data_IF_338823489265
#
_entry.id   IF_338823489265
#
_cell.length_a   1.000
_cell.length_b   1.000
_cell.length_c   1.000
_cell.angle_alpha   90.00
_cell.angle_beta   90.00
_cell.angle_gamma   90.00
#
_symmetry.space_group_name_H-M   'P 1'
#
loop_
_entity.id
_entity.type
_entity.pdbx_description
1 polymer ?
#
# COMPACT_ATOMS: atom_id res chain seq x y z
N UNK A 1 -34.14 4.70 7.34
CA UNK A 1 -32.82 4.32 8.01
C UNK A 1 -31.78 3.43 7.18
N UNK A 2 -31.19 3.12 7.24
CA UNK A 2 -30.05 2.19 7.04
C UNK A 2 -30.66 0.71 7.34
N UNK A 3 -30.41 -0.27 6.67
CA UNK A 3 -30.77 -1.35 7.17
C UNK A 3 -29.79 -1.89 8.11
N UNK A 4 -29.29 -2.87 9.29
CA UNK A 4 -28.21 -3.68 9.62
C UNK A 4 -27.47 -3.97 9.06
N UNK A 5 -27.77 -4.41 7.91
CA UNK A 5 -26.77 -5.02 6.44
C UNK A 5 -25.61 -3.56 5.84
N UNK A 6 -26.56 -2.90 5.89
CA UNK A 6 -25.90 -1.36 5.45
C UNK A 6 -24.85 -1.13 6.08
N UNK A 7 -25.08 -1.09 7.24
CA UNK A 7 -24.42 -0.40 8.18
C UNK A 7 -23.12 -1.35 8.69
N UNK A 8 -23.28 -2.98 8.48
CA UNK A 8 -22.32 -3.74 8.49
C UNK A 8 -21.27 -3.71 7.41
N UNK A 9 -22.19 -3.08 6.04
CA UNK A 9 -21.20 -2.87 4.85
C UNK A 9 -20.46 -1.75 5.34
N UNK A 10 -20.84 -0.78 5.17
CA UNK A 10 -20.01 0.71 5.71
C UNK A 10 -18.98 0.44 7.07
N UNK A 11 -19.25 -0.62 7.63
CA UNK A 11 -18.27 -0.83 8.90
C UNK A 11 -17.56 -1.40 8.36
N UNK A 12 -17.19 -2.28 7.61
CA UNK A 12 -16.30 -3.11 6.41
C UNK A 12 -15.62 -2.73 5.82
N UNK A 13 -15.98 -1.63 4.84
CA UNK A 13 -15.66 -1.12 3.91
C UNK A 13 -14.51 0.26 4.50
N UNK A 14 -15.01 0.69 6.25
CA UNK A 14 -13.98 1.52 6.61
C UNK A 14 -13.17 0.98 7.34
N UNK A 15 -13.12 0.17 7.79
CA UNK A 15 -12.07 -1.07 8.29
C UNK A 15 -11.21 -1.09 6.94
N UNK A 16 -11.65 -1.52 6.58
CA UNK A 16 -10.30 -2.16 5.17
C UNK A 16 -9.66 -0.78 4.44
N UNK A 17 -10.73 -0.29 4.15
CA UNK A 17 -9.85 1.50 4.22
C UNK A 17 -8.84 1.76 4.85
N UNK A 18 -9.03 1.71 6.36
CA UNK A 18 -8.02 1.92 7.28
C UNK A 18 -7.51 1.08 7.49
N UNK A 19 -7.49 -0.06 7.56
CA UNK A 19 -6.40 -0.93 7.63
C UNK A 19 -4.98 -0.94 6.70
N UNK A 20 -5.79 -1.23 5.10
CA UNK A 20 -5.07 -1.36 4.29
C UNK A 20 -4.08 0.20 4.29
N UNK A 21 -4.59 0.90 4.33
CA UNK A 21 -3.86 2.70 4.16
C UNK A 21 -2.97 2.65 5.44
N UNK A 22 -3.14 1.78 6.68
CA UNK A 22 -2.12 2.02 7.71
C UNK A 22 -1.00 0.90 6.83
N UNK A 23 -1.14 0.06 6.71
CA UNK A 23 -0.19 -1.06 6.39
C UNK A 23 0.70 -0.24 5.09
N UNK A 24 0.11 0.02 4.42
CA UNK A 24 0.50 0.72 3.22
C UNK A 24 1.51 2.10 3.30
N UNK A 25 1.04 3.05 4.18
CA UNK A 25 2.11 4.29 5.11
C UNK A 25 3.10 3.64 5.70
N UNK A 26 2.83 2.44 6.59
CA UNK A 26 3.63 1.80 7.57
C UNK A 26 4.88 1.19 6.31
N UNK A 27 4.66 0.64 5.64
CA UNK A 27 6.08 -0.20 4.82
C UNK A 27 6.05 0.69 3.45
N UNK A 28 5.31 1.46 2.48
CA UNK A 28 4.75 2.43 1.61
C UNK A 28 5.78 3.51 1.99
N UNK A 29 5.99 4.19 3.34
CA UNK A 29 6.92 4.80 3.40
C UNK A 29 8.42 5.25 3.38
N UNK A 30 8.72 3.67 4.51
CA UNK A 30 10.39 3.38 4.13
C UNK A 30 10.40 2.86 2.49
N UNK A 31 9.55 2.38 1.65
CA UNK A 31 9.55 1.59 0.33
C UNK A 31 9.63 3.44 -0.30
N UNK A 32 9.08 4.21 -0.48
CA UNK A 32 9.08 5.59 -1.10
C UNK A 32 10.24 6.34 -0.96
N UNK A 33 10.13 6.44 0.57
CA UNK A 33 12.45 7.14 0.43
C UNK A 33 13.09 6.73 0.03
N UNK A 34 13.17 4.84 -0.01
CA UNK A 34 14.09 4.39 -0.25
C UNK A 34 14.37 4.36 -2.24
N UNK A 35 13.50 4.62 -2.54
CA UNK A 35 13.17 4.56 -4.05
C UNK A 35 13.00 6.06 -4.53
N UNK A 36 12.69 7.10 -3.71
CA UNK A 36 13.52 8.49 -3.77
C UNK A 36 14.48 8.63 -4.16
N UNK A 37 15.73 8.26 -3.08
CA UNK A 37 17.02 8.41 -2.87
C UNK A 37 17.69 7.20 -3.61
N UNK A 38 17.37 6.33 -3.76
CA UNK A 38 17.99 5.09 -4.42
C UNK A 38 18.77 5.33 -5.65
N UNK A 39 19.97 5.04 -5.90
CA UNK A 39 21.38 4.81 -7.12
C UNK A 39 20.87 3.87 -7.57
N UNK A 40 20.26 2.63 -7.62
CA UNK A 40 20.08 0.92 -7.89
C UNK A 40 19.46 1.41 -9.27
N UNK A 41 20.59 0.43 -10.16
CA UNK A 41 20.10 0.37 -11.58
C UNK A 41 18.90 0.01 -11.91
N UNK A 42 18.20 -1.01 -11.16
CA UNK A 42 16.96 -1.73 -11.50
C UNK A 42 15.99 -1.24 -10.39
N UNK A 43 15.92 -0.05 -9.88
CA UNK A 43 14.69 0.45 -8.93
C UNK A 43 13.21 0.67 -9.82
N UNK A 44 13.37 0.64 -11.30
CA UNK A 44 12.62 0.97 -12.24
C UNK A 44 11.80 -0.49 -12.61
N UNK A 45 12.50 -1.71 -12.00
CA UNK A 45 11.70 -3.11 -11.81
C UNK A 45 10.57 -2.44 -10.65
N UNK A 46 11.04 -2.55 -9.30
CA UNK A 46 10.22 -1.70 -8.52
C UNK A 46 8.86 -0.67 -8.72
N UNK A 47 9.49 0.11 -9.41
CA UNK A 47 8.61 1.36 -9.60
C UNK A 47 7.48 0.48 -11.07
N UNK A 48 7.82 -0.35 -11.68
CA UNK A 48 6.81 -1.32 -12.18
C UNK A 48 6.21 -1.98 -11.68
N UNK A 49 6.46 -2.50 -10.34
CA UNK A 49 5.80 -3.68 -9.59
C UNK A 49 4.82 -2.69 -9.31
N UNK A 50 5.06 -1.45 -8.51
CA UNK A 50 4.26 -0.27 -7.46
C UNK A 50 3.27 0.40 -8.60
N UNK A 51 3.63 0.42 -10.51
CA UNK A 51 2.46 1.09 -10.63
C UNK A 51 1.72 -0.29 -12.09
N UNK A 52 1.53 -1.15 -11.69
CA UNK A 52 1.33 -2.56 -12.35
C UNK A 52 -0.26 -2.55 -12.13
N UNK A 53 -0.74 -2.12 -11.09
CA UNK A 53 -2.43 -2.03 -10.41
C UNK A 53 -2.97 -1.00 -11.23
N UNK A 54 -2.14 -0.23 -11.95
CA UNK A 54 -2.58 1.00 -12.79
C UNK A 54 -2.67 0.53 -14.36
N UNK A 55 -2.30 -0.73 -14.73
CA UNK A 55 -2.04 -0.81 -15.91
C UNK A 55 -3.29 -1.68 -16.22
N UNK A 56 -2.77 -2.55 -15.32
CA UNK A 56 -4.12 -3.62 -15.18
C UNK A 56 -5.81 -3.35 -14.95
N UNK A 57 -6.73 -4.23 -16.04
CA UNK A 57 -7.71 -3.94 -15.92
C UNK A 57 -8.13 -4.63 -13.92
N UNK A 58 -9.12 -3.59 -13.32
CA UNK A 58 -9.48 -4.43 -11.62
C UNK A 58 -9.28 -5.60 -11.83
N UNK A 59 -10.62 -6.70 -12.68
CA UNK A 59 -10.92 -7.63 -12.94
C UNK A 59 -9.80 -8.59 -13.08
N UNK A 60 -9.17 -8.13 -13.83
CA UNK A 60 -8.01 -8.91 -14.39
C UNK A 60 -7.27 -9.17 -13.00
N UNK A 61 -6.69 -7.85 -12.52
CA UNK A 61 -5.71 -8.32 -11.04
C UNK A 61 -6.69 -9.31 -10.23
N UNK A 62 -8.10 -8.77 -9.91
CA UNK A 62 -8.88 -9.58 -8.67
C UNK A 62 -8.95 -10.90 -9.05
N UNK A 63 -9.03 -11.46 -10.56
CA UNK A 63 -8.85 -12.72 -10.93
C UNK A 63 -7.33 -13.37 -10.18
N UNK A 64 -6.13 -12.61 -11.21
CA UNK A 64 -4.97 -13.33 -10.19
C UNK A 64 -4.34 -13.68 -9.30
N UNK A 65 -4.93 -12.04 -8.02
CA UNK A 65 -5.22 -12.49 -6.61
C UNK A 65 -6.16 -13.16 -6.47
N UNK A 66 -6.97 -13.64 -6.93
CA UNK A 66 -7.98 -14.93 -6.11
C UNK A 66 -7.23 -16.28 -6.53
N UNK A 67 -6.40 -16.66 -7.87
CA UNK A 67 -5.93 -17.85 -8.63
C UNK A 67 -4.62 -17.88 -7.45
N UNK A 68 -3.86 -17.03 -7.03
CA UNK A 68 -2.53 -16.76 -5.82
C UNK A 68 -2.97 -17.18 -4.80
N UNK A 69 -3.47 -16.52 -4.21
CA UNK A 69 -4.37 -16.66 -2.82
C UNK A 69 -5.53 -17.87 -2.41
N UNK A 70 -6.02 -18.34 -3.68
CA UNK A 70 -6.71 -19.68 -3.25
C UNK A 70 -6.41 -20.89 -2.57
N UNK A 71 -6.61 -22.13 -2.27
CA UNK A 71 -6.01 -22.86 -1.91
C UNK A 71 -4.97 -23.99 -2.83
N UNK A 72 -5.20 -23.65 -3.92
CA UNK A 72 -4.29 -24.62 -5.14
C UNK A 72 -3.33 -23.32 -5.70
N UNK A 73 -3.27 -22.02 -4.77
CA UNK A 73 -2.41 -21.00 -5.76
C UNK A 73 -1.19 -21.44 -4.35
N UNK A 74 0.17 -20.63 -5.65
CA UNK A 74 1.22 -20.57 -4.88
C UNK A 74 1.02 -20.26 -3.32
N UNK A 75 0.37 -19.01 -2.90
CA UNK A 75 0.18 -18.11 -1.68
C UNK A 75 -0.10 -19.44 -0.79
N UNK A 76 -1.74 -19.65 -1.19
CA UNK A 76 -2.67 -20.31 -0.42
C UNK A 76 -2.03 -21.88 -0.01
N UNK A 77 -1.45 -22.17 -1.15
CA UNK A 77 -1.11 -23.64 -1.16
C UNK A 77 -0.01 -23.54 -0.13
N UNK A 78 0.68 -22.70 0.11
CA UNK A 78 2.35 -22.65 0.96
C UNK A 78 1.39 -22.49 2.24
N UNK A 79 0.60 -21.62 2.67
CA UNK A 79 -0.07 -21.38 3.47
C UNK A 79 -0.45 -22.80 4.19
N UNK A 80 -1.46 -23.18 3.48
CA UNK A 80 -2.02 -24.38 3.54
C UNK A 80 -0.81 -25.85 4.26
N UNK A 81 0.02 -25.89 3.39
CA UNK A 81 1.13 -26.55 3.76
C UNK A 81 2.12 -26.33 5.13
N UNK A 82 1.88 -24.95 5.40
CA UNK A 82 2.37 -25.02 6.84
C UNK A 82 1.60 -25.03 7.73
N UNK A 83 0.74 -25.45 7.46
CA UNK A 83 -0.91 -25.66 8.41
C UNK A 83 -1.79 -24.63 8.60
N UNK A 84 -1.58 -23.34 7.80
CA UNK A 84 -3.19 -22.38 7.48
C UNK A 84 -3.82 -22.56 6.94
N UNK A 85 -5.12 -21.65 6.32
CA UNK A 85 -6.43 -22.23 5.64
C UNK A 85 -5.62 -21.03 4.57
N UNK A 86 -6.66 -21.18 3.81
CA UNK A 86 -6.83 -20.90 2.02
C UNK A 86 -6.79 -18.92 2.93
N UNK A 87 -6.78 -18.01 2.10
CA UNK A 87 -6.99 -16.22 3.07
C UNK A 87 -7.90 -15.97 1.66
N UNK A 88 -7.74 -16.23 0.33
CA UNK A 88 -9.37 -15.99 -0.48
C UNK A 88 -10.77 -16.05 0.24
N UNK A 89 -11.58 -15.20 -0.44
CA UNK A 89 -13.26 -14.63 0.43
C UNK A 89 -12.91 -14.82 1.69
N UNK A 90 -11.96 -14.03 2.30
CA UNK A 90 -11.56 -13.52 3.78
C UNK A 90 -11.09 -12.08 4.03
N UNK A 91 -11.32 -11.36 5.09
CA UNK A 91 -11.32 -10.51 5.21
C UNK A 91 -10.04 -9.81 4.93
N UNK A 92 -8.85 -11.02 5.48
CA UNK A 92 -7.18 -11.09 5.42
C UNK A 92 -6.60 -10.92 3.55
N UNK A 93 -7.68 -11.96 2.56
CA UNK A 93 -7.24 -11.49 1.28
C UNK A 93 -7.59 -10.61 0.98
N UNK A 94 -9.01 -9.47 1.53
CA UNK A 94 -9.61 -8.49 0.82
C UNK A 94 -7.87 -7.74 1.36
N UNK A 95 -7.76 -7.39 2.75
CA UNK A 95 -6.85 -6.76 2.73
C UNK A 95 -5.46 -6.96 2.31
N UNK A 96 -5.01 -7.79 1.69
CA UNK A 96 -3.89 -7.99 0.55
C UNK A 96 -4.03 -7.87 -0.37
N UNK A 97 -5.26 -7.94 -0.86
CA UNK A 97 -5.44 -7.48 -2.42
C UNK A 97 -5.92 -5.98 -2.83
N UNK A 98 -6.69 -5.65 -0.98
CA UNK A 98 -6.30 -3.72 -0.84
C UNK A 98 -4.83 -3.44 -0.71
N UNK A 99 -3.80 -3.76 -0.57
CA UNK A 99 -2.60 -3.44 -0.48
C UNK A 99 -2.16 -3.10 -2.20
N UNK A 100 -2.28 -4.39 -2.48
CA UNK A 100 -2.11 -4.60 -4.24
C UNK A 100 -2.47 -3.57 -5.07
N UNK A 101 -3.53 -3.18 -5.05
CA UNK A 101 -4.46 -2.26 -5.89
C UNK A 101 -3.77 -0.93 -5.51
N UNK A 102 -4.04 -0.50 -4.41
CA UNK A 102 -3.69 0.91 -3.62
C UNK A 102 -2.05 1.51 -3.65
N UNK A 103 -1.55 0.66 -3.14
CA UNK A 103 -0.41 0.76 -4.05
C UNK A 103 0.38 1.61 -4.30
N UNK A 104 -0.01 2.26 -5.93
CA UNK A 104 0.12 3.27 -6.66
C UNK A 104 -0.22 4.58 -5.93
N UNK A 105 -1.25 4.61 -5.15
CA UNK A 105 -1.70 5.53 -4.79
C UNK A 105 -1.22 6.33 -3.49
N UNK A 106 -0.75 5.39 -3.25
CA UNK A 106 0.18 5.69 -1.50
C UNK A 106 1.38 5.82 -1.23
N UNK A 107 2.12 5.50 -2.54
CA UNK A 107 3.43 5.15 -2.85
C UNK A 107 4.29 6.39 -3.50
N UNK A 108 3.45 6.70 -4.60
CA UNK A 108 4.00 8.07 -5.52
C UNK A 108 3.88 9.03 -5.04
N UNK A 109 2.56 9.67 -3.96
CA UNK A 109 2.89 11.14 -3.69
C UNK A 109 3.78 10.91 -2.43
N UNK A 110 4.26 10.02 -1.54
CA UNK A 110 5.34 9.74 -0.76
C UNK A 110 6.61 9.99 -1.78
N UNK A 111 6.69 9.19 -2.46
CA UNK A 111 7.93 9.40 -3.21
C UNK A 111 8.11 10.85 -4.17
N UNK A 112 7.26 11.57 -3.88
CA UNK A 112 6.87 12.76 -4.89
C UNK A 112 7.60 13.56 -3.95
N UNK A 113 6.65 13.90 -2.61
CA UNK A 113 7.27 14.33 -1.28
C UNK A 113 8.87 14.28 -0.97
N UNK A 114 8.62 12.83 -0.72
CA UNK A 114 10.76 12.59 -0.77
C UNK A 114 11.78 13.13 -1.32
N UNK A 115 11.31 13.44 -2.93
CA UNK A 115 11.99 13.96 -3.83
C UNK A 115 12.20 15.26 -3.80
N UNK A 116 10.86 15.99 -3.47
CA UNK A 116 10.73 17.33 -3.55
C UNK A 116 12.20 17.86 -2.47
N UNK A 117 12.65 17.22 -1.54
CA UNK A 117 13.63 17.59 0.03
C UNK A 117 14.64 17.52 -0.78
N UNK A 118 15.39 18.68 -0.80
CA UNK A 118 16.86 19.14 -1.00
C UNK A 118 17.58 18.21 -0.34
N UNK A 119 18.49 17.82 -1.19
CA UNK A 119 19.75 17.06 -0.69
C UNK A 119 20.57 17.90 -0.04
N UNK A 120 21.41 19.04 0.11
CA UNK A 120 21.66 20.17 0.46
C UNK A 120 20.95 19.89 1.79
N UNK A 121 19.75 20.04 2.11
CA UNK A 121 19.29 20.02 3.68
C UNK A 121 19.59 19.13 4.54
N UNK A 122 19.77 18.02 4.63
CA UNK A 122 20.40 16.69 4.66
C UNK A 122 21.63 16.66 5.43
N UNK A 123 22.51 17.16 3.93
CA UNK A 123 24.58 17.55 4.37
C UNK A 123 24.20 18.25 5.36
N UNK A 124 23.47 19.63 5.46
CA UNK A 124 23.62 20.65 6.32
C UNK A 124 23.44 19.63 7.83
N UNK A 125 22.54 18.93 7.81
CA UNK A 125 22.23 18.17 8.87
C UNK A 125 23.38 17.10 9.89
N UNK A 126 24.06 16.28 8.42
CA UNK A 126 25.15 15.51 8.70
C UNK A 126 25.87 16.49 8.90
N UNK A 127 26.27 17.69 8.82
CA UNK A 127 27.58 18.21 9.51
C UNK A 127 27.43 18.49 10.69
N UNK A 128 25.97 18.69 11.44
CA UNK A 128 25.56 18.97 12.62
C UNK A 128 25.51 17.25 13.55
N UNK A 129 26.30 16.31 12.43
CA UNK A 129 26.18 15.32 13.48
C UNK A 129 24.84 14.39 13.57
N UNK A 130 23.82 14.99 12.88
CA UNK A 130 22.52 14.37 13.34
C UNK A 130 22.78 12.75 12.15
N UNK A 131 22.43 12.04 12.81
CA UNK A 131 22.22 10.09 12.02
C UNK A 131 21.33 10.26 11.04
N UNK A 132 21.71 8.83 10.31
CA UNK A 132 20.64 9.20 9.40
C UNK A 132 19.32 8.71 9.79
N UNK A 133 18.83 7.95 10.74
CA UNK A 133 17.99 7.76 11.75
C UNK A 133 17.18 9.38 12.42
N UNK A 134 17.96 10.01 12.78
CA UNK A 134 17.80 11.09 13.47
C UNK A 134 17.40 12.27 12.32
N UNK A 135 17.74 12.45 11.30
CA UNK A 135 17.30 12.91 10.32
C UNK A 135 16.10 12.70 9.51
N UNK A 136 15.84 11.72 8.99
CA UNK A 136 15.05 10.70 8.89
C UNK A 136 13.17 11.39 9.88
N UNK A 137 13.30 11.13 11.05
CA UNK A 137 12.32 11.44 11.92
C UNK A 137 12.15 12.70 12.03
N UNK A 138 13.56 13.85 12.54
CA UNK A 138 13.53 15.17 12.95
C UNK A 138 13.71 15.92 11.23
N UNK A 139 13.72 15.56 10.30
CA UNK A 139 13.53 16.60 9.14
C UNK A 139 13.09 15.78 8.17
N UNK A 140 13.02 15.29 7.88
CA UNK A 140 12.31 14.33 6.25
C UNK A 140 11.08 14.28 6.72
N UNK A 141 10.62 13.33 7.78
CA UNK A 141 8.96 12.72 8.24
C UNK A 141 8.10 14.29 8.44
N UNK A 142 8.36 15.32 8.95
CA UNK A 142 7.97 16.56 9.13
C UNK A 142 7.96 17.43 7.55
N UNK A 143 8.96 17.57 7.00
CA UNK A 143 8.96 17.86 5.45
C UNK A 143 8.34 17.61 4.56
N UNK A 144 7.80 16.04 5.07
CA UNK A 144 7.09 15.35 4.04
C UNK A 144 5.60 15.45 4.48
N UNK A 145 5.14 15.82 5.63
CA UNK A 145 4.08 15.63 6.65
C UNK A 145 2.30 15.61 4.74
N UNK A 146 2.73 16.97 4.57
CA UNK A 146 1.77 17.28 3.38
C UNK A 146 1.23 16.02 2.49
N UNK A 147 2.73 15.90 2.24
CA UNK A 147 2.76 14.13 1.55
C UNK A 147 2.34 13.34 2.17
N UNK A 148 2.47 12.92 3.09
CA UNK A 148 1.98 11.83 4.38
C UNK A 148 0.84 12.03 3.75
N UNK A 149 -0.54 13.02 4.13
CA UNK A 149 -1.34 13.06 4.40
C UNK A 149 -2.15 12.84 3.21
N UNK A 150 -1.31 13.84 1.81
CA UNK A 150 -2.05 13.56 0.53
C UNK A 150 -2.17 11.72 0.38
N UNK A 151 -0.91 11.10 0.14
CA UNK A 151 -0.86 9.83 -0.11
C UNK A 151 -1.78 8.66 0.97
N UNK A 152 -2.35 9.20 2.37
CA UNK A 152 -3.25 8.54 3.58
C UNK A 152 -4.91 8.57 2.74
N UNK A 153 -5.21 10.04 2.34
CA UNK A 153 -6.05 10.30 1.61
C UNK A 153 -6.53 9.33 0.18
N UNK A 154 -5.63 9.56 -0.50
CA UNK A 154 -5.75 9.18 -1.80
C UNK A 154 -5.61 7.16 -1.61
N UNK A 155 -5.04 7.24 -0.85
CA UNK A 155 -4.95 5.53 -0.25
C UNK A 155 -6.37 4.53 0.12
N UNK A 156 -6.90 5.60 1.09
CA UNK A 156 -7.66 5.41 2.10
C UNK A 156 -9.60 5.88 1.27
N UNK A 157 -9.54 6.80 0.31
CA UNK A 157 -10.53 7.28 -0.83
C UNK A 157 -10.81 5.89 -2.17
N UNK A 158 -9.50 5.79 -2.38
CA UNK A 158 -9.19 4.73 -3.61
C UNK A 158 -9.71 3.35 -3.18
N UNK A 159 -9.26 2.90 -1.80
CA UNK A 159 -9.39 1.47 -0.96
C UNK A 159 -11.28 1.45 -0.97
N UNK A 160 -11.72 2.76 -0.34
CA UNK A 160 -12.85 2.98 -0.61
C UNK A 160 -13.73 2.45 -1.52
N UNK A 161 -13.23 3.19 -2.90
CA UNK A 161 -13.86 3.46 -4.29
C UNK A 161 -13.87 2.26 -4.97
N UNK A 162 -12.82 1.33 -4.65
CA UNK A 162 -12.51 -0.04 -5.38
C UNK A 162 -13.57 -1.15 -5.45
N UNK A 163 -13.97 -1.36 -6.31
CA UNK A 163 -15.35 -2.84 -6.42
C UNK A 163 -14.93 -3.75 -7.41
N UNK A 164 -14.13 -4.18 -8.24
CA UNK A 164 -13.37 -4.58 -9.41
C UNK A 164 -13.12 -5.94 -8.54
N UNK A 165 -11.84 -5.52 -7.76
CA UNK A 165 -11.04 -6.31 -6.99
C UNK A 165 -11.98 -7.16 -6.19
N UNK A 166 -12.64 -6.12 -5.40
CA UNK A 166 -13.49 -6.40 -3.74
C UNK A 166 -14.69 -7.57 -3.87
N UNK A 167 -15.14 -7.60 -5.60
CA UNK A 167 -15.91 -8.69 -5.97
C UNK A 167 -15.69 -9.58 -6.10
N UNK A 168 -14.35 -9.90 -6.65
CA UNK A 168 -13.34 -11.53 -6.92
C UNK A 168 -12.94 -12.00 -5.75
N UNK A 169 -12.64 -11.01 -4.45
CA UNK A 169 -11.74 -11.75 -3.83
C UNK A 169 -12.66 -12.12 -2.66
N UNK A 170 -13.76 -10.97 -2.47
CA UNK A 170 -14.36 -10.86 -1.14
C UNK A 170 -15.32 -12.31 -0.85
N UNK A 171 -15.85 -12.41 -2.00
CA UNK A 171 -17.17 -13.60 -1.56
C UNK A 171 -18.08 -12.57 -0.55
N UNK A 172 -19.14 -13.55 -0.51
CA UNK A 172 -20.50 -12.57 -0.05
C UNK A 172 -20.32 -12.64 1.73
#
# INVERSE_FOLDING_TARGET
>A
MPSETDLTALLITLKLAAVTTSILLLFGTPLAWWLARTRWRFRFLLEAVVALPLVLPPTVLGFYLLVALGPHGPIGGLLEALGGQAIAFTFTGLVIGSVFYSLPFVIQPLQNAFSAIDERTLEAASTLRATPLDRFFSIVLPLARPGIITAATLGFAHTLGEFGVVLMIGGN
#
